data_IF_948176617983
#
_entry.id   IF_948176617983
#
_cell.length_a   1.000
_cell.length_b   1.000
_cell.length_c   1.000
_cell.angle_alpha   90.00
_cell.angle_beta   90.00
_cell.angle_gamma   90.00
#
_symmetry.space_group_name_H-M   'P 1'
#
loop_
_entity.id
_entity.type
_entity.pdbx_description
1 polymer ?
#
# COMPACT_ATOMS: atom_id res chain seq x y z
N UNK A 1 8.22 52.00 0.72
CA UNK A 1 8.28 51.04 1.65
C UNK A 1 7.47 50.93 1.52
N UNK A 2 6.47 49.90 0.77
CA UNK A 2 5.63 48.96 0.38
C UNK A 2 5.28 47.96 1.98
N UNK A 3 4.43 47.82 3.03
CA UNK A 3 3.96 46.74 3.60
C UNK A 3 3.71 46.00 2.77
N UNK A 4 3.95 44.61 2.72
CA UNK A 4 2.97 43.56 2.09
C UNK A 4 2.43 43.06 3.43
N UNK A 5 0.92 42.99 3.30
CA UNK A 5 -0.25 42.28 4.50
C UNK A 5 -0.39 41.21 3.96
N UNK A 6 0.32 39.95 5.02
CA UNK A 6 -0.22 38.83 4.55
C UNK A 6 -1.87 38.38 4.95
N UNK A 7 -2.45 38.32 4.54
CA UNK A 7 -4.13 37.89 4.46
C UNK A 7 -4.19 36.08 5.19
N UNK A 8 -4.17 36.20 6.25
CA UNK A 8 -4.53 35.18 7.04
C UNK A 8 -6.66 34.80 6.68
N UNK A 9 -6.15 34.09 5.91
CA UNK A 9 -7.70 33.49 5.67
C UNK A 9 -7.76 32.39 6.80
N UNK A 10 -9.21 32.71 7.37
CA UNK A 10 -9.72 32.10 8.53
C UNK A 10 -10.87 31.49 7.85
N UNK A 11 -10.90 30.09 7.75
CA UNK A 11 -12.14 29.51 7.35
C UNK A 11 -13.15 29.16 8.39
N UNK A 12 -14.22 30.13 8.09
CA UNK A 12 -14.90 30.10 8.70
C UNK A 12 -16.07 28.92 8.25
N UNK A 13 -16.42 28.01 9.31
CA UNK A 13 -17.41 26.63 8.35
C UNK A 13 -18.67 26.68 8.41
N UNK A 14 -19.03 26.97 7.01
CA UNK A 14 -20.88 26.73 6.83
C UNK A 14 -20.39 26.03 4.94
N UNK A 15 -20.88 24.81 5.80
CA UNK A 15 -21.54 23.86 3.70
C UNK A 15 -20.60 22.78 3.94
N UNK A 16 -20.50 21.51 4.38
CA UNK A 16 -19.80 20.22 4.36
C UNK A 16 -20.68 20.03 2.56
N UNK A 17 -19.75 20.55 1.53
CA UNK A 17 -19.44 19.83 0.46
C UNK A 17 -18.42 18.96 0.59
N UNK A 18 -18.11 17.92 0.87
CA UNK A 18 -16.86 16.59 1.39
C UNK A 18 -16.15 16.50 -0.19
N UNK A 19 -15.19 17.63 -0.55
CA UNK A 19 -14.13 17.12 -1.83
C UNK A 19 -13.47 16.19 -1.05
N UNK A 20 -14.13 14.56 -1.50
CA UNK A 20 -13.36 13.61 -1.22
C UNK A 20 -12.04 13.21 -1.88
N UNK A 21 -11.48 13.77 -2.68
CA UNK A 21 -10.14 13.97 -3.14
C UNK A 21 -9.31 15.55 -3.93
N UNK A 22 -8.54 15.69 -3.92
CA UNK A 22 -7.97 16.63 -5.18
C UNK A 22 -6.49 15.83 -5.32
N UNK A 23 -6.25 15.61 -6.89
CA UNK A 23 -5.02 15.34 -7.45
C UNK A 23 -4.42 16.47 -8.28
N UNK A 24 -2.92 17.00 -7.90
CA UNK A 24 -2.50 17.66 -8.68
C UNK A 24 -1.61 16.86 -9.59
N UNK A 25 -1.83 17.55 -10.62
CA UNK A 25 -1.71 17.00 -12.06
C UNK A 25 -0.42 18.17 -12.73
N UNK A 26 0.83 18.54 -12.34
CA UNK A 26 1.40 19.32 -12.96
C UNK A 26 1.20 20.64 -12.73
N UNK A 27 0.94 21.83 -13.67
CA UNK A 27 -0.05 23.45 -13.30
C UNK A 27 -1.36 23.01 -13.38
N UNK A 28 -2.19 22.19 -13.14
CA UNK A 28 -3.70 21.79 -13.14
C UNK A 28 -4.00 21.31 -12.00
N UNK A 29 -5.17 20.67 -11.87
CA UNK A 29 -5.50 19.58 -10.76
C UNK A 29 -6.95 19.10 -10.97
N UNK A 30 -7.25 17.99 -10.78
CA UNK A 30 -8.95 17.32 -10.38
C UNK A 30 -8.75 17.26 -9.50
N UNK A 31 -10.11 17.58 -9.26
CA UNK A 31 -10.79 17.80 -7.89
C UNK A 31 -12.27 17.24 -8.46
N UNK A 32 -13.11 16.06 -7.29
CA UNK A 32 -13.91 15.02 -7.48
C UNK A 32 -14.44 15.33 -5.99
N UNK A 33 -15.98 15.66 -5.60
CA UNK A 33 -16.99 15.41 -4.70
C UNK A 33 -16.90 13.88 -4.18
N UNK A 34 -17.25 13.43 -5.31
CA UNK A 34 -17.95 12.03 -5.26
C UNK A 34 -18.15 11.19 -6.12
N UNK A 35 -17.09 10.10 -5.75
CA UNK A 35 -16.73 9.19 -7.36
C UNK A 35 -17.75 7.45 -6.72
N UNK A 36 -18.86 7.37 -8.13
CA UNK A 36 -19.55 6.12 -7.51
C UNK A 36 -19.49 4.74 -8.45
N UNK A 37 -19.91 4.04 -8.28
CA UNK A 37 -20.14 2.68 -9.54
C UNK A 37 -21.53 2.87 -9.68
N UNK A 38 -22.37 3.48 -9.40
CA UNK A 38 -24.08 3.47 -9.23
C UNK A 38 -24.70 4.50 -10.43
N UNK A 39 -25.35 4.11 -11.67
CA UNK A 39 -25.68 4.84 -12.63
C UNK A 39 -24.52 4.73 -14.30
N UNK A 40 -23.57 3.80 -13.93
CA UNK A 40 -22.85 3.09 -15.07
C UNK A 40 -23.60 2.81 -16.30
N UNK A 41 -23.69 3.52 -17.51
CA UNK A 41 -24.20 3.08 -18.73
C UNK A 41 -23.50 3.04 -20.06
N UNK A 42 -22.26 3.30 -20.02
CA UNK A 42 -21.35 3.40 -21.07
C UNK A 42 -20.36 2.62 -20.67
N UNK A 43 -19.74 1.71 -21.29
CA UNK A 43 -18.37 0.89 -21.33
C UNK A 43 -17.67 1.20 -23.10
N UNK A 44 -16.39 1.60 -22.45
CA UNK A 44 -15.24 1.29 -23.61
C UNK A 44 -14.09 0.81 -23.22
N UNK A 45 -13.99 -0.42 -24.71
CA UNK A 45 -12.18 -0.77 -24.50
C UNK A 45 -11.21 0.51 -24.97
N UNK A 46 -9.91 0.51 -24.17
CA UNK A 46 -9.21 0.96 -24.92
C UNK A 46 -8.05 0.03 -25.64
N UNK A 47 -8.09 0.88 -26.87
CA UNK A 47 -6.73 -0.07 -27.42
C UNK A 47 -5.87 0.81 -26.98
N UNK A 48 -4.88 0.08 -26.10
CA UNK A 48 -3.38 0.40 -25.51
C UNK A 48 -2.40 -0.64 -25.75
N UNK A 49 -1.07 -0.46 -25.71
CA UNK A 49 0.06 -1.35 -25.65
C UNK A 49 0.03 -2.39 -25.03
N UNK A 50 0.79 -3.45 -25.21
CA UNK A 50 1.72 -4.38 -24.30
C UNK A 50 2.09 -3.35 -22.67
N UNK A 51 1.30 -4.15 -21.81
CA UNK A 51 2.18 -3.29 -20.10
C UNK A 51 1.74 -4.54 -19.40
N UNK A 52 3.36 -4.53 -18.51
CA UNK A 52 3.65 -5.26 -17.24
C UNK A 52 3.27 -4.42 -16.08
N UNK A 53 2.79 -3.54 -16.21
CA UNK A 53 3.00 -2.36 -14.80
C UNK A 53 1.94 -1.31 -15.33
N UNK A 54 0.83 -0.86 -13.61
CA UNK A 54 0.00 -0.02 -13.62
C UNK A 54 0.19 0.84 -12.51
N UNK A 55 -0.22 1.99 -13.01
CA UNK A 55 0.13 3.13 -12.17
C UNK A 55 -1.12 3.99 -12.48
N UNK A 56 -2.20 4.60 -11.31
CA UNK A 56 -3.13 5.38 -11.39
C UNK A 56 -2.90 6.37 -10.55
N UNK A 57 -3.96 7.71 -10.75
CA UNK A 57 -3.93 8.75 -10.70
C UNK A 57 -5.79 9.09 -10.79
N UNK A 58 -6.60 8.09 -11.03
CA UNK A 58 -7.85 8.38 -10.36
C UNK A 58 -8.42 8.05 -9.51
N UNK A 59 -9.59 9.07 -9.32
CA UNK A 59 -10.15 9.30 -7.90
C UNK A 59 -11.44 7.79 -7.63
N UNK A 60 -11.33 6.55 -8.45
CA UNK A 60 -12.17 5.88 -8.39
C UNK A 60 -11.46 4.35 -8.46
N UNK A 61 -12.21 3.43 -8.07
CA UNK A 61 -12.08 2.27 -8.09
C UNK A 61 -11.46 1.49 -9.66
N UNK A 62 -9.89 1.25 -9.21
CA UNK A 62 -9.50 -0.22 -10.94
C UNK A 62 -9.86 -1.50 -10.07
N UNK A 63 -9.86 -2.31 -10.33
CA UNK A 63 -10.29 -3.79 -10.30
C UNK A 63 -9.52 -4.36 -11.62
N UNK A 64 -8.79 -4.93 -10.90
CA UNK A 64 -7.39 -6.01 -11.79
C UNK A 64 -8.01 -7.43 -11.31
N UNK A 65 -7.99 -8.26 -12.46
CA UNK A 65 -7.67 -9.36 -12.55
C UNK A 65 -6.39 -10.52 -13.57
N UNK A 66 -6.34 -11.40 -13.21
CA UNK A 66 -5.12 -11.99 -13.70
C UNK A 66 -6.44 -13.18 -14.83
N UNK A 67 -5.91 -12.40 -16.09
CA UNK A 67 -6.42 -13.13 -17.24
C UNK A 67 -5.58 -13.29 -19.13
N UNK A 68 -5.92 -14.74 -19.82
CA UNK A 68 -5.16 -14.76 -20.77
C UNK A 68 -4.82 -13.72 -21.56
N UNK A 69 -5.60 -12.78 -21.64
CA UNK A 69 -6.18 -11.86 -23.04
C UNK A 69 -5.66 -10.00 -21.22
N UNK A 70 -4.96 -9.26 -22.25
CA UNK A 70 -4.86 -7.98 -21.82
C UNK A 70 -6.06 -6.91 -21.87
N UNK A 71 -6.54 -6.90 -21.34
CA UNK A 71 -8.06 -5.60 -21.53
C UNK A 71 -7.76 -4.43 -20.93
N UNK A 72 -8.35 -3.18 -21.00
CA UNK A 72 -8.61 -2.20 -20.59
C UNK A 72 -9.52 -1.70 -21.32
N UNK A 73 -10.85 -1.44 -19.72
CA UNK A 73 -12.34 -1.17 -19.75
C UNK A 73 -12.41 0.13 -18.80
N UNK A 74 -12.69 1.08 -19.52
CA UNK A 74 -13.54 1.98 -18.49
C UNK A 74 -14.83 1.96 -18.50
N UNK A 75 -15.66 2.09 -17.92
CA UNK A 75 -17.22 1.90 -17.60
C UNK A 75 -17.70 2.74 -16.71
N UNK A 76 -18.52 3.87 -17.21
CA UNK A 76 -18.73 5.13 -16.49
C UNK A 76 -19.85 5.74 -17.42
N UNK A 77 -20.27 6.83 -17.69
CA UNK A 77 -21.28 7.98 -19.00
C UNK A 77 -19.91 7.75 -19.60
N UNK A 78 -20.77 8.02 -21.29
CA UNK A 78 -20.20 8.72 -22.26
C UNK A 78 -18.84 9.93 -22.35
N UNK A 79 -19.55 10.80 -21.32
CA UNK A 79 -19.19 11.94 -21.06
C UNK A 79 -17.48 12.08 -20.10
N UNK A 80 -17.69 10.84 -18.98
CA UNK A 80 -16.79 10.82 -17.93
C UNK A 80 -15.99 9.94 -18.99
N UNK A 81 -16.37 8.92 -19.24
CA UNK A 81 -14.98 8.13 -19.73
C UNK A 81 -14.52 8.92 -21.01
N UNK A 82 -14.74 9.60 -21.50
CA UNK A 82 -14.75 10.50 -22.80
C UNK A 82 -12.59 11.48 -22.07
N UNK A 83 -13.05 11.32 -20.75
CA UNK A 83 -11.79 12.23 -19.61
C UNK A 83 -10.77 11.60 -19.00
N UNK A 84 -11.05 9.99 -19.03
CA UNK A 84 -10.38 9.01 -18.88
C UNK A 84 -9.49 9.34 -19.67
N UNK A 85 -8.07 9.53 -19.36
CA UNK A 85 -6.59 8.73 -20.13
C UNK A 85 -5.88 7.78 -19.53
N UNK A 86 -5.66 7.15 -20.73
CA UNK A 86 -4.99 5.65 -20.53
C UNK A 86 -3.88 5.70 -21.51
N UNK A 87 -2.78 5.77 -21.24
CA UNK A 87 -1.80 5.46 -22.07
C UNK A 87 -0.89 4.78 -21.71
N UNK A 88 0.25 4.02 -22.33
CA UNK A 88 1.31 3.36 -21.93
C UNK A 88 2.77 3.78 -22.26
N UNK A 89 3.56 3.80 -21.27
CA UNK A 89 4.28 4.71 -21.29
C UNK A 89 5.72 3.32 -20.89
N UNK A 90 6.96 3.01 -21.32
CA UNK A 90 7.57 1.89 -20.52
C UNK A 90 7.09 0.76 -19.79
N UNK A 91 6.08 0.34 -20.71
CA UNK A 91 5.64 -0.98 -20.16
C UNK A 91 4.54 -0.83 -19.10
N UNK A 92 4.33 0.48 -18.41
CA UNK A 92 3.69 1.03 -17.70
C UNK A 92 2.25 1.44 -18.00
N UNK A 93 1.42 0.93 -17.83
CA UNK A 93 -0.18 1.59 -18.07
C UNK A 93 -0.49 2.50 -17.08
N UNK A 94 -0.61 4.07 -17.40
CA UNK A 94 -1.03 5.51 -16.55
C UNK A 94 -2.15 5.62 -17.18
N UNK A 95 -3.35 5.53 -15.79
CA UNK A 95 -4.87 6.44 -15.92
C UNK A 95 -4.47 7.21 -15.21
N UNK A 96 -5.30 8.13 -15.76
CA UNK A 96 -5.49 9.76 -15.50
C UNK A 96 -6.70 10.27 -15.88
N UNK A 97 -7.25 11.37 -14.55
CA UNK A 97 -8.33 12.22 -15.55
C UNK A 97 -7.47 13.30 -16.26
N UNK A 98 -8.16 13.72 -16.77
CA UNK A 98 -8.43 15.33 -17.49
C UNK A 98 -8.23 16.41 -16.10
N UNK A 99 -7.79 17.55 -16.26
CA UNK A 99 -8.16 18.64 -15.34
C UNK A 99 -9.47 19.17 -15.12
N UNK A 100 -9.67 19.23 -14.12
CA UNK A 100 -11.21 19.56 -14.19
C UNK A 100 -12.30 19.78 -12.69
N UNK A 101 -12.95 20.09 -13.06
CA UNK A 101 -13.72 19.93 -11.28
C UNK A 101 -14.81 18.78 -11.47
N UNK A 102 -15.03 17.64 -10.90
CA UNK A 102 -16.30 16.58 -11.07
C UNK A 102 -17.07 16.56 -9.57
N UNK A 103 -17.72 17.37 -9.44
CA UNK A 103 -18.83 17.17 -8.32
C UNK A 103 -19.32 15.94 -8.25
N UNK A 104 -19.79 15.29 -9.23
CA UNK A 104 -20.15 13.83 -9.00
C UNK A 104 -19.78 13.18 -10.60
N UNK A 105 -18.94 12.17 -10.19
CA UNK A 105 -18.09 11.11 -11.01
C UNK A 105 -18.59 9.62 -11.21
N UNK A 106 -19.23 9.19 -12.25
CA UNK A 106 -19.54 7.91 -12.14
C UNK A 106 -18.25 7.09 -12.86
N UNK A 107 -17.82 6.63 -12.42
CA UNK A 107 -16.40 5.75 -12.80
C UNK A 107 -15.91 5.04 -12.38
N UNK A 108 -15.48 3.33 -13.27
CA UNK A 108 -15.08 2.40 -12.56
C UNK A 108 -14.03 2.16 -13.70
N UNK A 109 -13.03 1.20 -13.51
CA UNK A 109 -11.76 0.84 -14.70
C UNK A 109 -11.56 -0.82 -14.11
N UNK A 110 -11.74 -1.52 -15.56
CA UNK A 110 -11.32 -2.76 -15.07
C UNK A 110 -10.30 -3.09 -15.66
N UNK A 111 -9.33 -3.91 -15.55
CA UNK A 111 -8.09 -4.22 -16.17
C UNK A 111 -8.21 -6.09 -16.13
N UNK A 112 -7.71 -6.92 -17.21
CA UNK A 112 -6.98 -7.69 -16.89
C UNK A 112 -5.74 -7.91 -17.70
N UNK A 113 -4.97 -8.60 -17.17
CA UNK A 113 -3.48 -8.90 -17.85
C UNK A 113 -3.07 -10.29 -17.47
N UNK A 114 -2.40 -11.30 -18.77
CA UNK A 114 -1.51 -12.75 -18.27
C UNK A 114 -0.92 -12.15 -16.68
N UNK A 115 -0.02 -11.53 -16.81
CA UNK A 115 0.95 -10.92 -15.91
C UNK A 115 1.56 -9.60 -15.64
N UNK A 116 1.64 -9.70 -13.98
CA UNK A 116 1.84 -7.87 -14.25
C UNK A 116 3.25 -8.19 -12.62
N UNK A 117 3.92 -6.75 -12.95
CA UNK A 117 4.92 -7.01 -12.23
C UNK A 117 4.89 -5.60 -11.28
N UNK A 118 3.57 -4.82 -11.27
CA UNK A 118 3.76 -3.55 -10.51
C UNK A 118 2.60 -3.47 -10.68
N UNK A 119 1.53 -2.74 -9.43
CA UNK A 119 0.64 -1.96 -9.09
C UNK A 119 0.64 -0.78 -8.19
N UNK A 120 0.15 0.40 -8.74
CA UNK A 120 0.89 1.23 -7.93
C UNK A 120 -0.43 2.76 -8.15
N UNK A 121 -0.94 3.14 -7.25
CA UNK A 121 -1.71 3.95 -7.11
C UNK A 121 -1.28 5.53 -6.32
N UNK A 122 -1.69 6.63 -7.16
CA UNK A 122 -0.92 7.83 -6.52
C UNK A 122 -1.97 9.13 -6.42
N UNK A 123 -3.14 8.40 -6.67
CA UNK A 123 -4.33 9.23 -6.31
C UNK A 123 -5.26 9.16 -5.25
N UNK A 124 -6.51 9.18 -5.04
CA UNK A 124 -7.23 8.82 -4.04
C UNK A 124 -8.37 7.15 -4.37
N UNK A 125 -8.30 6.91 -5.38
CA UNK A 125 -8.74 5.60 -5.80
C UNK A 125 -7.82 4.23 -5.36
N UNK A 126 -8.72 3.60 -5.44
CA UNK A 126 -8.31 2.36 -4.87
C UNK A 126 -8.36 1.15 -6.13
N UNK A 127 -6.75 0.20 -5.68
CA UNK A 127 -6.85 -0.89 -6.41
C UNK A 127 -7.60 -2.21 -5.60
N UNK A 128 -8.29 -2.87 -6.43
CA UNK A 128 -8.85 -4.31 -6.24
C UNK A 128 -8.56 -5.39 -6.87
N UNK A 129 -7.94 -6.13 -6.32
CA UNK A 129 -7.55 -7.89 -6.94
C UNK A 129 -8.51 -8.75 -5.86
N UNK A 130 -9.27 -9.55 -6.70
CA UNK A 130 -9.87 -10.92 -6.08
C UNK A 130 -9.32 -12.14 -6.31
N UNK A 131 -9.02 -13.43 -5.37
CA UNK A 131 -8.95 -14.53 -6.23
C UNK A 131 -6.99 -14.56 -5.71
N UNK A 132 -6.98 -15.31 -6.33
CA UNK A 132 -5.54 -15.58 -6.39
C UNK A 132 -4.98 -14.87 -7.71
N UNK A 133 -3.35 -14.30 -7.35
CA UNK A 133 -2.65 -14.21 -8.50
C UNK A 133 -0.97 -14.50 -8.63
N UNK A 134 -0.78 -15.46 -10.05
CA UNK A 134 0.53 -16.13 -10.03
C UNK A 134 1.09 -15.31 -10.96
N UNK A 135 2.60 -14.39 -10.03
CA UNK A 135 3.19 -13.77 -10.76
C UNK A 135 4.11 -14.62 -11.21
N UNK A 136 4.75 -14.59 -12.32
CA UNK A 136 6.04 -15.08 -12.97
C UNK A 136 7.38 -14.92 -12.55
N UNK A 137 7.39 -13.49 -12.00
CA UNK A 137 8.58 -13.14 -11.57
C UNK A 137 8.39 -12.41 -9.84
N UNK A 138 8.79 -10.92 -9.78
CA UNK A 138 8.75 -10.03 -8.51
C UNK A 138 7.48 -9.04 -8.95
N UNK A 139 6.57 -9.00 -7.44
CA UNK A 139 5.60 -8.27 -7.51
C UNK A 139 5.78 -7.24 -6.82
N UNK A 140 5.76 -5.94 -7.60
CA UNK A 140 5.78 -4.58 -6.05
C UNK A 140 4.39 -4.31 -6.15
N UNK A 141 3.93 -3.58 -5.25
CA UNK A 141 2.42 -3.37 -4.97
C UNK A 141 3.03 -1.87 -4.18
N UNK A 142 2.51 -0.66 -4.59
CA UNK A 142 2.94 0.68 -4.01
C UNK A 142 1.64 1.33 -3.92
N UNK A 143 1.34 2.36 -2.64
CA UNK A 143 0.81 3.36 -2.40
C UNK A 143 1.80 4.55 -1.87
N UNK A 144 0.92 5.85 -2.92
CA UNK A 144 1.39 6.95 -2.58
C UNK A 144 0.65 8.05 -2.37
N UNK A 145 -0.46 7.92 -2.42
CA UNK A 145 -1.73 9.07 -2.52
C UNK A 145 -2.59 8.38 -0.76
N UNK A 146 -3.84 8.20 -1.38
CA UNK A 146 -5.05 8.28 -0.02
C UNK A 146 -5.95 7.13 -0.55
N UNK A 147 -5.82 6.23 -1.90
CA UNK A 147 -6.02 5.33 -2.24
C UNK A 147 -5.25 3.76 -1.84
N UNK A 148 -6.23 3.13 -1.48
CA UNK A 148 -5.98 1.50 -0.80
C UNK A 148 -5.65 0.67 -1.88
N UNK A 149 -5.03 -0.39 -1.31
CA UNK A 149 -4.88 -1.64 -2.64
C UNK A 149 -5.31 -2.59 -1.36
N UNK A 150 -6.09 -3.34 -1.83
CA UNK A 150 -7.24 -4.55 -1.32
C UNK A 150 -6.49 -5.89 -2.58
N UNK A 151 -6.20 -6.94 -1.92
CA UNK A 151 -6.12 -8.15 -2.72
C UNK A 151 -6.18 -9.56 -2.08
N UNK A 152 -6.04 -10.57 -2.67
CA UNK A 152 -6.26 -11.48 -2.44
C UNK A 152 -5.12 -12.18 -2.00
N UNK A 153 -4.97 -13.27 -2.54
CA UNK A 153 -3.62 -14.28 -2.24
C UNK A 153 -3.13 -13.66 -3.71
N UNK A 154 -1.45 -14.13 -3.06
CA UNK A 154 -0.60 -13.70 -3.95
C UNK A 154 0.44 -14.83 -4.19
N UNK A 155 1.38 -15.27 -5.20
CA UNK A 155 2.09 -16.23 -5.96
C UNK A 155 3.05 -15.45 -6.48
N UNK A 156 4.65 -14.78 -5.95
CA UNK A 156 5.75 -13.89 -6.95
C UNK A 156 6.76 -15.07 -6.34
N UNK A 157 7.55 -14.82 -7.13
CA UNK A 157 9.45 -15.22 -6.72
C UNK A 157 9.38 -14.15 -5.85
N UNK A 158 9.41 -12.61 -5.91
CA UNK A 158 9.63 -12.28 -4.72
C UNK A 158 8.55 -10.89 -4.66
N UNK A 159 8.08 -11.01 -3.30
CA UNK A 159 6.76 -9.95 -3.04
C UNK A 159 7.19 -8.28 -2.13
N UNK A 160 6.89 -7.30 -3.26
CA UNK A 160 7.19 -5.89 -2.09
C UNK A 160 6.11 -5.21 -1.97
N UNK A 161 5.65 -4.69 -0.80
CA UNK A 161 4.84 -3.52 -0.20
C UNK A 161 5.26 -2.25 0.06
N UNK A 162 4.89 -1.22 -0.53
CA UNK A 162 5.65 -0.14 0.03
C UNK A 162 3.95 0.97 0.34
N UNK A 163 3.52 1.31 1.40
CA UNK A 163 2.80 2.68 1.51
C UNK A 163 3.76 4.16 2.07
N UNK A 164 3.86 4.58 0.99
CA UNK A 164 4.30 5.92 0.78
C UNK A 164 3.42 7.33 1.60
N UNK A 165 2.00 7.14 1.49
CA UNK A 165 1.13 8.09 1.60
C UNK A 165 -0.06 7.57 3.26
N UNK A 166 -1.12 7.86 2.78
CA UNK A 166 -2.08 7.62 4.08
C UNK A 166 -3.36 6.74 3.45
N UNK A 167 -2.62 5.85 1.88
CA UNK A 167 -3.52 4.93 1.70
C UNK A 167 -3.34 3.60 2.46
N UNK A 168 -3.59 2.36 2.39
CA UNK A 168 -3.54 1.33 2.93
C UNK A 168 -3.40 0.39 2.44
N UNK A 169 -2.33 -1.06 2.55
CA UNK A 169 -2.33 -1.74 1.80
C UNK A 169 -3.03 -3.14 2.53
N UNK A 170 -4.13 -3.62 1.84
CA UNK A 170 -4.41 -5.17 2.86
C UNK A 170 -4.52 -6.31 1.53
N UNK A 171 -3.81 -7.61 1.82
CA UNK A 171 -3.37 -8.55 1.52
C UNK A 171 -3.88 -9.57 2.12
N UNK A 172 -4.66 -10.84 1.41
CA UNK A 172 -4.99 -12.01 1.96
C UNK A 172 -3.85 -12.94 2.96
N UNK A 173 -2.92 -13.33 1.47
CA UNK A 173 -1.64 -13.78 1.54
C UNK A 173 -0.70 -13.89 0.52
N UNK A 174 0.44 -13.75 0.77
CA UNK A 174 1.51 -13.87 0.43
C UNK A 174 2.18 -15.25 0.36
N UNK A 175 2.80 -15.70 -0.96
CA UNK A 175 3.74 -17.09 -1.40
C UNK A 175 5.34 -16.60 -2.03
N UNK A 176 5.87 -16.16 -1.32
CA UNK A 176 7.07 -15.71 -2.14
C UNK A 176 8.36 -16.17 -1.19
N UNK A 177 9.52 -16.64 -2.26
CA UNK A 177 10.82 -16.54 -1.64
C UNK A 177 11.36 -15.38 -0.87
N UNK A 178 11.21 -14.28 -0.98
CA UNK A 178 11.47 -12.92 -0.18
C UNK A 178 10.34 -12.27 -0.30
N UNK A 179 10.37 -11.72 0.63
CA UNK A 179 9.06 -11.09 1.48
C UNK A 179 9.50 -9.67 2.08
N UNK A 180 9.44 -8.52 1.64
CA UNK A 180 9.26 -6.92 2.22
C UNK A 180 8.20 -6.27 2.20
N UNK A 181 8.52 -5.58 3.55
CA UNK A 181 7.15 -4.65 3.40
C UNK A 181 7.44 -3.16 3.86
N UNK A 182 7.30 -2.22 3.97
CA UNK A 182 7.64 -1.05 4.13
C UNK A 182 6.93 -0.02 4.41
N UNK A 183 6.59 1.09 5.20
CA UNK A 183 5.65 2.41 5.72
C UNK A 183 6.77 2.92 5.61
N UNK A 184 6.27 4.30 5.16
CA UNK A 184 6.95 5.77 5.75
C UNK A 184 6.47 6.94 5.62
N UNK A 185 5.26 6.67 5.35
CA UNK A 185 4.11 7.30 5.50
C UNK A 185 2.63 7.39 6.72
N UNK A 186 1.86 7.94 6.34
CA UNK A 186 0.85 7.16 7.85
C UNK A 186 -0.17 6.06 7.66
N UNK A 187 -0.52 5.49 6.31
CA UNK A 187 -1.62 4.15 5.58
C UNK A 187 -1.02 2.72 6.18
N UNK A 188 -1.02 2.05 6.56
CA UNK A 188 -1.02 1.04 7.07
C UNK A 188 -0.81 -0.32 6.08
N UNK A 189 -0.01 -1.29 6.91
CA UNK A 189 -0.22 -2.55 6.27
C UNK A 189 -0.53 -3.35 7.06
N UNK A 190 -1.36 -4.45 6.31
CA UNK A 190 -2.09 -5.81 6.60
C UNK A 190 -1.68 -6.81 5.41
N UNK A 191 -1.31 -8.06 6.83
CA UNK A 191 -1.41 -9.43 5.83
C UNK A 191 -1.81 -10.07 7.07
N UNK A 192 -2.33 -11.41 6.41
CA UNK A 192 -3.45 -12.05 7.31
C UNK A 192 -2.79 -13.08 6.98
N UNK A 193 -1.56 -13.71 5.95
CA UNK A 193 -0.98 -14.85 5.59
C UNK A 193 0.41 -14.75 4.93
N UNK A 194 1.51 -15.17 5.40
CA UNK A 194 2.74 -14.69 4.70
C UNK A 194 3.60 -15.82 4.69
N UNK A 195 4.27 -16.90 3.67
CA UNK A 195 4.57 -17.81 3.78
C UNK A 195 5.76 -17.63 2.65
N UNK A 196 7.01 -17.26 3.15
CA UNK A 196 8.28 -17.46 2.62
C UNK A 196 9.77 -17.68 2.87
N UNK A 197 10.62 -17.46 2.03
CA UNK A 197 11.74 -17.91 2.75
C UNK A 197 12.79 -16.56 3.94
N UNK A 198 12.97 -15.37 2.54
CA UNK A 198 13.28 -14.76 3.59
C UNK A 198 12.20 -13.41 3.88
N UNK A 199 12.39 -13.11 4.95
CA UNK A 199 10.92 -11.72 5.92
C UNK A 199 12.25 -10.47 6.17
N UNK A 200 11.18 -9.39 5.58
CA UNK A 200 11.86 -8.11 6.14
C UNK A 200 10.23 -7.15 6.66
N UNK A 201 10.73 -6.48 7.46
CA UNK A 201 9.41 -5.17 7.10
C UNK A 201 9.74 -3.98 8.07
N UNK A 202 10.01 -3.34 7.91
CA UNK A 202 10.08 -1.95 7.95
C UNK A 202 9.19 -0.30 8.17
N UNK A 203 8.70 0.28 9.25
CA UNK A 203 8.16 1.58 10.13
C UNK A 203 9.33 2.99 9.71
N UNK A 204 8.98 3.64 9.03
CA UNK A 204 9.68 4.81 9.66
C UNK A 204 8.76 6.06 9.74
N UNK A 205 7.36 5.89 9.42
CA UNK A 205 6.59 6.86 9.74
C UNK A 205 5.79 6.63 10.85
N UNK A 206 4.09 7.07 10.81
CA UNK A 206 3.13 6.59 11.92
C UNK A 206 2.38 5.36 11.64
N UNK A 207 2.02 5.16 10.11
CA UNK A 207 1.06 3.86 10.28
C UNK A 207 2.02 2.68 10.23
N UNK A 208 0.99 1.85 11.04
CA UNK A 208 1.31 0.34 11.28
C UNK A 208 1.47 -0.96 10.24
N UNK A 209 2.29 -1.37 10.59
CA UNK A 209 2.54 -2.77 10.07
C UNK A 209 2.27 -4.21 10.73
N UNK A 210 0.74 -4.91 10.45
CA UNK A 210 0.15 -6.20 11.25
C UNK A 210 0.41 -7.20 10.29
N UNK A 211 0.70 -8.42 10.67
CA UNK A 211 0.58 -9.60 10.14
C UNK A 211 0.22 -10.74 10.86
N UNK A 212 -0.84 -11.49 10.67
CA UNK A 212 -1.42 -12.42 11.62
C UNK A 212 -0.41 -14.04 11.85
N UNK A 213 -0.27 -14.02 10.45
CA UNK A 213 0.31 -16.16 10.57
C UNK A 213 1.54 -15.72 9.58
N UNK A 214 2.83 -15.85 10.08
CA UNK A 214 3.94 -16.30 9.33
C UNK A 214 4.44 -17.49 9.53
N UNK A 215 5.27 -17.80 8.14
CA UNK A 215 6.19 -18.85 8.22
C UNK A 215 6.82 -18.44 7.25
N UNK A 216 7.73 -18.20 7.77
CA UNK A 216 9.87 -18.13 7.04
C UNK A 216 10.75 -19.11 7.47
N UNK A 217 11.12 -19.54 6.61
CA UNK A 217 12.30 -20.68 6.38
C UNK A 217 13.78 -20.11 6.83
N UNK A 218 13.93 -18.71 6.59
CA UNK A 218 15.01 -18.07 6.82
C UNK A 218 14.72 -17.03 7.82
N UNK A 219 15.54 -16.44 7.87
CA UNK A 219 15.68 -15.36 8.88
C UNK A 219 14.56 -14.58 8.43
N UNK A 220 14.06 -13.57 9.96
CA UNK A 220 13.42 -12.27 9.69
C UNK A 220 13.94 -11.24 10.46
N UNK A 221 13.37 -10.05 10.05
CA UNK A 221 13.97 -8.61 10.17
C UNK A 221 12.84 -8.06 10.06
N UNK A 222 12.64 -7.21 11.52
CA UNK A 222 11.76 -6.01 12.09
C UNK A 222 11.78 -4.78 12.60
N UNK A 223 11.72 -3.62 12.06
CA UNK A 223 12.58 -2.27 12.37
C UNK A 223 11.56 -1.28 12.75
N UNK A 224 11.14 -0.64 13.79
CA UNK A 224 10.45 0.68 13.48
C UNK A 224 11.21 1.62 13.69
N UNK A 225 11.56 2.45 13.29
CA UNK A 225 12.17 4.36 13.59
C UNK A 225 11.41 5.52 13.86
N UNK A 226 10.28 5.19 13.26
CA UNK A 226 9.04 6.10 13.28
C UNK A 226 8.28 5.95 14.59
N UNK A 227 7.00 6.15 14.80
CA UNK A 227 5.96 6.01 15.83
C UNK A 227 4.88 5.31 15.89
N UNK A 228 5.14 4.58 14.27
CA UNK A 228 4.33 3.15 13.48
C UNK A 228 4.30 2.28 14.74
N UNK A 229 3.67 0.95 15.04
CA UNK A 229 3.88 -0.23 15.44
C UNK A 229 4.10 -1.46 14.28
N UNK A 230 4.85 -2.24 14.66
CA UNK A 230 4.55 -3.82 14.09
C UNK A 230 4.37 -4.80 15.00
N UNK A 231 3.32 -5.75 14.25
CA UNK A 231 2.63 -6.53 15.07
C UNK A 231 2.49 -7.41 14.37
N UNK A 232 3.44 -8.35 14.78
CA UNK A 232 4.03 -9.72 13.96
C UNK A 232 2.94 -11.10 15.19
N UNK A 233 1.94 -11.44 14.59
CA UNK A 233 0.94 -12.86 15.55
C UNK A 233 1.36 -13.86 14.80
N UNK A 234 1.26 -14.78 15.80
CA UNK A 234 1.44 -16.58 15.10
C UNK A 234 2.77 -16.77 14.40
N UNK A 235 3.82 -16.32 14.74
CA UNK A 235 4.88 -16.33 13.55
C UNK A 235 5.13 -17.68 14.10
N UNK A 236 6.15 -18.57 12.52
CA UNK A 236 7.55 -19.27 12.45
C UNK A 236 8.47 -19.03 12.16
N UNK A 237 9.55 -19.13 12.77
CA UNK A 237 11.04 -18.31 11.72
C UNK A 237 11.83 -19.76 12.32
N UNK A 238 11.97 -20.45 11.03
CA UNK A 238 13.33 -21.56 10.49
C UNK A 238 14.73 -21.19 11.31
N UNK A 239 15.10 -19.67 10.96
CA UNK A 239 16.02 -18.94 11.05
C UNK A 239 15.69 -17.88 12.18
N UNK A 240 16.94 -16.72 12.36
CA UNK A 240 17.18 -15.52 13.69
C UNK A 240 16.13 -14.95 13.17
N UNK A 241 16.04 -13.77 13.84
CA UNK A 241 15.15 -12.71 14.21
C UNK A 241 15.84 -11.89 14.63
N UNK A 242 15.57 -10.60 14.30
CA UNK A 242 16.26 -9.48 13.97
C UNK A 242 15.08 -8.07 14.68
N UNK A 243 15.14 -7.90 15.34
CA UNK A 243 13.93 -6.64 16.03
C UNK A 243 14.59 -5.25 16.50
N UNK A 244 14.09 -4.31 15.87
CA UNK A 244 14.62 -2.93 16.27
C UNK A 244 13.58 -2.00 16.44
N UNK A 245 13.85 -1.34 17.38
CA UNK A 245 12.99 0.37 17.46
C UNK A 245 13.91 1.19 17.74
N UNK A 246 13.79 2.14 17.54
CA UNK A 246 15.12 3.67 17.40
C UNK A 246 14.22 4.53 17.56
N UNK A 247 12.90 4.71 17.32
CA UNK A 247 11.40 5.84 17.52
C UNK A 247 10.84 5.49 18.61
N UNK A 248 9.33 5.97 18.77
CA UNK A 248 8.58 5.45 19.70
C UNK A 248 7.94 4.63 19.62
N UNK A 249 7.46 3.86 18.06
CA UNK A 249 6.55 2.71 17.90
C UNK A 249 7.51 1.49 18.67
N UNK A 250 6.23 0.47 18.79
CA UNK A 250 6.32 -0.67 19.36
C UNK A 250 6.34 -1.78 17.99
N UNK A 251 7.12 -2.98 18.85
CA UNK A 251 7.02 -4.26 17.87
C UNK A 251 6.62 -5.08 19.37
N UNK A 252 5.67 -5.53 18.44
CA UNK A 252 5.15 -6.79 19.44
C UNK A 252 5.55 -7.74 18.43
N UNK A 253 5.73 -9.09 18.88
CA UNK A 253 5.92 -10.52 18.12
C UNK A 253 5.61 -11.77 19.53
N UNK A 254 4.59 -12.73 18.54
CA UNK A 254 4.26 -13.61 19.48
C UNK A 254 4.52 -15.19 18.16
N UNK A 255 5.08 -15.66 18.89
CA UNK A 255 5.86 -17.52 18.14
C UNK A 255 6.48 -17.77 18.75
N UNK A 256 7.75 -18.41 17.63
CA UNK A 256 8.65 -19.06 17.47
C UNK A 256 9.70 -18.88 16.78
N UNK A 257 10.98 -18.86 17.24
CA UNK A 257 12.31 -18.50 16.18
C UNK A 257 13.67 -19.48 16.61
N UNK A 258 14.75 -19.60 15.52
CA UNK A 258 15.60 -20.11 16.54
C UNK A 258 16.37 -18.93 17.57
N UNK A 259 16.85 -18.40 17.00
CA UNK A 259 17.63 -16.95 17.87
C UNK A 259 17.44 -15.48 18.02
N UNK A 260 17.65 -14.62 18.43
CA UNK A 260 16.63 -13.24 18.97
C UNK A 260 17.87 -12.28 19.09
N UNK A 261 17.81 -11.10 18.28
CA UNK A 261 18.68 -10.13 18.56
C UNK A 261 18.11 -8.86 18.83
N UNK A 262 17.50 -8.66 19.73
CA UNK A 262 16.21 -7.24 20.18
C UNK A 262 16.97 -6.43 20.49
N UNK A 263 16.81 -5.09 19.82
CA UNK A 263 17.49 -3.85 20.00
C UNK A 263 16.67 -2.57 20.57
N UNK A 264 16.50 -1.77 21.38
CA UNK A 264 15.31 -0.59 21.42
C UNK A 264 16.50 0.44 22.03
N UNK A 265 16.61 2.02 21.34
CA UNK A 265 17.27 3.16 21.30
C UNK A 265 16.29 4.46 21.76
N UNK A 266 14.88 3.74 21.48
CA UNK A 266 14.12 5.49 21.36
C UNK A 266 13.37 4.81 22.99
N UNK A 267 11.94 4.96 22.88
CA UNK A 267 10.72 4.83 23.54
C UNK A 267 10.09 3.88 23.26
N UNK A 268 10.12 3.40 22.12
CA UNK A 268 9.38 1.83 22.11
C UNK A 268 9.72 1.25 22.38
N UNK A 269 8.52 0.22 22.88
CA UNK A 269 8.79 -1.13 23.85
C UNK A 269 8.84 -2.58 22.67
N UNK A 270 9.51 -3.54 22.75
CA UNK A 270 10.14 -4.72 22.07
C UNK A 270 8.85 -5.79 22.95
N UNK A 271 7.82 -6.44 22.62
CA UNK A 271 7.84 -7.28 23.73
C UNK A 271 6.59 -8.41 23.10
N UNK A 272 6.39 -9.48 23.36
CA UNK A 272 5.68 -10.39 23.39
C UNK A 272 5.83 -11.75 23.70
N UNK A 273 5.31 -12.83 23.42
CA UNK A 273 5.55 -14.36 23.48
C UNK A 273 5.87 -14.90 22.53
N UNK A 274 7.44 -14.97 22.83
CA UNK A 274 7.97 -15.54 21.71
C UNK A 274 9.01 -16.75 21.97
N UNK A 275 9.26 -18.28 21.94
CA UNK A 275 10.12 -18.95 22.06
C UNK A 275 11.32 -18.77 21.02
N UNK A 276 12.16 -18.58 21.86
CA UNK A 276 13.45 -19.20 21.22
C UNK A 276 14.95 -19.78 21.84
N UNK A 277 15.64 -20.19 21.01
CA UNK A 277 16.88 -20.65 21.52
C UNK A 277 17.81 -19.77 22.63
N UNK A 278 18.39 -18.73 22.04
CA UNK A 278 18.85 -17.61 22.71
C UNK A 278 18.55 -16.22 21.98
N UNK A 279 18.91 -15.17 23.44
CA UNK A 279 18.70 -13.99 23.08
C UNK A 279 19.64 -12.78 23.93
N UNK A 280 20.05 -11.93 22.47
CA UNK A 280 21.19 -10.30 22.78
C UNK A 280 20.21 -9.51 22.83
N UNK A 281 19.73 -8.85 23.67
CA UNK A 281 18.78 -8.03 24.10
C UNK A 281 19.52 -6.60 24.31
N UNK A 282 19.29 -5.70 24.04
CA UNK A 282 19.87 -4.26 24.24
C UNK A 282 18.75 -3.09 24.52
N UNK A 283 18.76 -2.38 25.34
CA UNK A 283 18.16 -1.21 25.66
C UNK A 283 19.31 0.08 25.88
N UNK A 284 18.48 1.40 25.19
CA UNK A 284 19.07 2.14 25.21
C UNK A 284 18.44 3.61 25.22
N UNK A 285 17.68 4.02 26.64
CA UNK A 285 16.12 4.43 26.44
C UNK A 285 15.39 4.49 27.07
N UNK A 286 14.44 4.72 26.76
CA UNK A 286 13.21 4.35 27.82
C UNK A 286 12.28 3.23 27.67
N UNK A 287 12.63 2.70 26.69
CA UNK A 287 11.88 1.41 25.80
C UNK A 287 12.59 0.37 26.30
N UNK A 288 11.96 -0.85 26.66
CA UNK A 288 12.30 -2.09 27.27
C UNK A 288 12.33 -3.28 25.82
N UNK A 289 12.78 -4.12 26.39
CA UNK A 289 12.62 -5.70 26.14
C UNK A 289 12.29 -6.48 26.84
N UNK A 290 10.55 -7.45 26.35
CA UNK A 290 10.04 -8.39 27.15
C UNK A 290 9.86 -9.20 26.18
N UNK A 291 10.45 -10.40 26.07
CA UNK A 291 10.04 -11.56 25.26
C UNK A 291 10.43 -12.76 26.01
#
# INVERSE_FOLDING_TARGET
>A
MKRTMKKLFVFLAAGLLAVSCIINIGNGFVSVGNCTEEGIDYTEVREVGAFNAISHSLPCKVYFSQADQQEVRVESTEEFAAKVITVVEDGTLKLKMEEGRYPKLILRVVITSPDIESLQTHGCGDIIHKGTLRVKGDLTVKTSGSGDIRMGMIEAKAFTAQSRGSGDIRIEGVSSANFSASVSGSGDLNFVRVDCAGFKVSTTGSGDISLSNLTAKGNAEARSSGSGDIRLSEITVDGDMELRTTGSGDITVNGTCHDVMASTTGSGDISGNLSFGHIDARSSGSGRVRL
#
